data_IF_647711679246
#
_entry.id   IF_647711679246
#
_cell.length_a   1.000
_cell.length_b   1.000
_cell.length_c   1.000
_cell.angle_alpha   90.00
_cell.angle_beta   90.00
_cell.angle_gamma   90.00
#
_symmetry.space_group_name_H-M   'P 1'
#
loop_
_entity.id
_entity.type
_entity.pdbx_description
1 polymer ?
#
# COMPACT_ATOMS: atom_id res chain seq x y z
N UNK A 1 41.01 -1.45 -4.64
CA UNK A 1 41.06 -1.57 -5.41
C UNK A 1 39.09 -1.89 -5.73
N UNK A 2 38.84 -1.67 -4.13
CA UNK A 2 37.24 -1.62 -4.55
C UNK A 2 36.74 -0.13 -4.48
N UNK A 3 37.54 1.15 -4.33
CA UNK A 3 36.75 2.34 -4.34
C UNK A 3 36.24 2.72 -5.54
N UNK A 4 37.20 1.97 -6.57
CA UNK A 4 36.88 2.82 -8.02
C UNK A 4 35.95 1.68 -8.67
N UNK A 5 34.83 1.00 -7.90
CA UNK A 5 33.67 0.56 -8.48
C UNK A 5 32.65 1.12 -8.10
N UNK A 6 32.74 2.09 -6.97
CA UNK A 6 31.53 2.87 -6.24
C UNK A 6 31.89 3.72 -7.33
N UNK A 7 32.58 4.75 -7.47
CA UNK A 7 32.64 5.94 -8.49
C UNK A 7 32.14 5.52 -10.04
N UNK A 8 32.37 4.49 -10.76
CA UNK A 8 31.53 4.00 -11.88
C UNK A 8 30.07 3.96 -11.50
N UNK A 9 29.44 3.31 -10.36
CA UNK A 9 28.31 3.33 -10.65
C UNK A 9 27.55 4.62 -10.16
N UNK A 10 27.85 5.46 -9.39
CA UNK A 10 27.32 6.53 -9.20
C UNK A 10 27.38 7.33 -10.42
N UNK A 11 28.71 7.51 -11.53
CA UNK A 11 28.61 8.38 -12.38
C UNK A 11 27.15 7.75 -13.45
N UNK A 12 27.57 6.35 -13.64
CA UNK A 12 26.08 5.78 -14.60
C UNK A 12 25.16 6.30 -14.39
N UNK A 13 25.05 6.38 -12.86
CA UNK A 13 23.07 6.54 -12.72
C UNK A 13 22.76 7.78 -13.42
N UNK A 14 23.98 8.60 -12.49
CA UNK A 14 23.91 10.25 -12.75
C UNK A 14 23.25 10.77 -14.52
N UNK A 15 24.16 9.87 -14.96
CA UNK A 15 24.04 10.09 -16.61
C UNK A 15 23.08 9.52 -17.33
N UNK A 16 22.56 8.26 -16.64
CA UNK A 16 20.82 7.37 -16.53
C UNK A 16 19.86 8.79 -16.69
N UNK A 17 20.15 9.63 -15.58
CA UNK A 17 18.89 10.47 -14.98
C UNK A 17 18.96 11.43 -15.78
N UNK A 18 20.23 11.85 -16.35
CA UNK A 18 20.11 13.15 -17.06
C UNK A 18 19.56 12.92 -18.52
N UNK A 19 20.07 11.23 -19.15
CA UNK A 19 19.17 11.50 -20.46
C UNK A 19 17.72 10.85 -20.61
N UNK A 20 17.49 10.47 -19.33
CA UNK A 20 15.54 9.39 -19.74
C UNK A 20 14.74 10.84 -19.16
N UNK A 21 13.87 11.33 -19.72
CA UNK A 21 12.87 12.24 -19.70
C UNK A 21 12.10 11.90 -18.96
N UNK A 22 11.85 10.34 -18.69
CA UNK A 22 11.29 9.76 -17.69
C UNK A 22 11.59 10.05 -16.29
N UNK A 23 12.72 9.64 -16.10
CA UNK A 23 13.03 9.74 -14.92
C UNK A 23 12.97 11.39 -14.03
N UNK A 24 13.38 12.13 -14.74
CA UNK A 24 13.46 13.71 -14.74
C UNK A 24 11.53 13.74 -14.32
N UNK A 25 10.82 13.26 -14.93
CA UNK A 25 9.13 13.48 -14.89
C UNK A 25 9.12 12.95 -13.46
N UNK A 26 9.40 11.70 -12.91
CA UNK A 26 9.62 11.31 -11.96
C UNK A 26 9.66 11.97 -10.72
N UNK A 27 11.43 12.44 -10.92
CA UNK A 27 11.54 13.00 -9.75
C UNK A 27 10.72 14.50 -9.52
N UNK A 28 10.47 15.29 -10.45
CA UNK A 28 9.44 16.12 -10.44
C UNK A 28 8.12 15.99 -9.51
N UNK A 29 7.76 14.59 -9.81
CA UNK A 29 6.16 14.21 -9.18
C UNK A 29 6.96 14.09 -8.22
N UNK A 30 8.04 13.21 -7.74
CA UNK A 30 8.16 13.42 -6.20
C UNK A 30 8.68 14.67 -5.28
N UNK A 31 9.35 15.51 -6.25
CA UNK A 31 9.58 16.81 -5.77
C UNK A 31 8.21 17.85 -5.18
N UNK A 32 7.35 17.03 -6.00
CA UNK A 32 6.17 18.26 -5.92
C UNK A 32 5.28 17.64 -4.68
N UNK A 33 5.48 16.66 -4.44
CA UNK A 33 4.55 15.94 -3.43
C UNK A 33 5.38 16.57 -1.63
N UNK A 34 4.75 17.41 -1.61
CA UNK A 34 4.29 17.81 -0.01
C UNK A 34 3.84 16.58 0.78
N UNK A 35 4.28 15.97 1.32
CA UNK A 35 3.96 14.95 2.60
C UNK A 35 3.95 16.21 3.74
N UNK A 36 2.53 16.08 4.01
CA UNK A 36 1.83 16.34 4.85
C UNK A 36 2.03 15.21 6.07
N UNK A 37 2.41 15.52 7.05
CA UNK A 37 2.44 14.72 8.01
C UNK A 37 1.02 14.50 8.28
N UNK A 38 0.70 13.01 7.63
CA UNK A 38 -1.34 12.69 8.45
C UNK A 38 -1.04 12.52 10.01
N UNK A 39 0.06 12.35 10.65
CA UNK A 39 -0.03 12.25 12.12
C UNK A 39 -0.19 13.55 12.69
N UNK A 40 0.39 14.44 12.47
CA UNK A 40 0.46 15.74 13.46
C UNK A 40 -0.74 16.43 13.03
N UNK A 41 -1.56 16.17 12.08
CA UNK A 41 -2.81 17.24 12.11
C UNK A 41 -3.90 16.40 12.69
N UNK A 42 -3.88 15.15 12.70
CA UNK A 42 -4.79 14.21 13.29
C UNK A 42 -4.31 13.85 15.24
N UNK A 43 -3.34 14.10 15.29
CA UNK A 43 -3.32 14.11 16.96
C UNK A 43 -3.03 15.45 17.75
N UNK A 44 -2.99 16.37 17.05
CA UNK A 44 -3.47 18.06 17.43
C UNK A 44 -4.83 18.01 18.03
N UNK A 45 -5.44 18.03 17.37
CA UNK A 45 -6.44 17.86 17.53
C UNK A 45 -7.22 16.92 19.05
N UNK A 46 -6.76 15.85 19.24
CA UNK A 46 -7.23 15.02 20.10
C UNK A 46 -6.82 15.31 21.23
N UNK A 47 -5.47 15.96 21.71
CA UNK A 47 -4.74 15.97 22.95
C UNK A 47 -5.50 16.93 23.77
N UNK A 48 -6.53 16.54 24.49
CA UNK A 48 -6.86 17.35 25.89
C UNK A 48 -5.99 16.06 26.74
N UNK A 49 -5.24 16.88 27.42
CA UNK A 49 -4.18 16.46 28.68
C UNK A 49 -4.57 15.55 29.37
N UNK A 50 -4.62 14.20 29.44
CA UNK A 50 -4.86 13.79 30.68
C UNK A 50 -3.33 12.52 30.60
N UNK A 51 -2.66 12.91 31.49
CA UNK A 51 -1.67 11.96 32.14
C UNK A 51 -1.84 10.52 32.24
N UNK A 52 -2.69 9.66 31.65
CA UNK A 52 -2.61 8.27 31.59
C UNK A 52 -1.01 7.36 31.20
N UNK A 53 -1.33 6.67 32.68
CA UNK A 53 0.22 5.74 32.74
C UNK A 53 0.55 4.90 31.03
N UNK A 54 1.34 5.28 30.49
CA UNK A 54 1.66 4.93 28.99
C UNK A 54 2.46 3.74 29.27
N UNK A 55 1.17 2.84 28.93
CA UNK A 55 0.95 1.30 28.13
C UNK A 55 1.96 1.76 26.63
N UNK A 56 3.33 1.13 27.03
CA UNK A 56 4.28 0.69 25.82
C UNK A 56 3.52 0.65 24.58
N UNK A 57 2.96 1.62 24.05
CA UNK A 57 2.44 1.86 22.76
C UNK A 57 3.32 1.16 21.49
N UNK A 58 2.73 -0.25 21.29
CA UNK A 58 3.44 -0.95 19.82
C UNK A 58 3.69 -0.26 19.18
N UNK A 59 4.83 0.03 18.81
CA UNK A 59 5.50 0.85 17.12
C UNK A 59 4.69 0.91 15.95
N UNK A 60 4.52 1.68 15.50
CA UNK A 60 3.88 1.76 14.39
C UNK A 60 4.21 0.90 13.22
N UNK A 61 3.56 0.12 12.14
CA UNK A 61 4.03 -0.54 11.19
C UNK A 61 3.89 0.05 9.67
N UNK A 62 4.40 -0.62 8.60
CA UNK A 62 3.66 -0.40 7.71
C UNK A 62 4.81 -0.60 5.97
N UNK A 63 4.38 -0.11 4.99
CA UNK A 63 5.50 0.01 4.04
C UNK A 63 5.36 0.71 3.32
N UNK A 64 6.27 1.51 2.57
CA UNK A 64 6.04 2.51 1.14
C UNK A 64 6.42 1.74 -0.01
N UNK A 65 5.55 1.38 -0.96
CA UNK A 65 6.31 0.52 -2.48
C UNK A 65 6.29 1.61 -3.66
N UNK A 66 7.38 1.79 -4.26
CA UNK A 66 7.53 2.15 -5.84
C UNK A 66 7.35 0.73 -6.75
N UNK A 67 6.33 0.95 -7.37
CA UNK A 67 6.23 0.51 -8.92
C UNK A 67 6.21 1.43 -10.16
N UNK A 68 7.58 0.99 -10.66
CA UNK A 68 7.85 1.27 -12.28
C UNK A 68 7.06 0.40 -12.97
N UNK A 69 5.98 0.80 -13.64
CA UNK A 69 5.62 -0.04 -14.97
C UNK A 69 5.44 0.27 -15.95
N UNK A 70 5.45 -0.23 -16.95
CA UNK A 70 5.44 0.25 -18.30
C UNK A 70 4.19 1.13 -18.88
N UNK A 71 3.08 1.69 -18.62
CA UNK A 71 2.10 2.41 -18.39
C UNK A 71 1.79 3.50 -16.94
N UNK A 72 2.51 3.45 -16.17
CA UNK A 72 2.27 4.12 -15.08
C UNK A 72 3.79 4.14 -13.92
N UNK A 73 3.65 4.91 -13.25
CA UNK A 73 4.17 4.19 -11.89
C UNK A 73 3.20 4.34 -11.20
N UNK A 74 3.71 3.64 -9.60
CA UNK A 74 2.41 3.83 -8.57
C UNK A 74 3.38 3.93 -7.48
N UNK A 75 2.92 4.92 -6.64
CA UNK A 75 3.40 4.91 -5.20
C UNK A 75 1.95 4.83 -3.87
N UNK A 76 2.30 3.31 -3.42
CA UNK A 76 1.56 2.86 -2.52
C UNK A 76 2.16 2.54 -0.98
N UNK A 77 1.59 3.98 0.11
CA UNK A 77 1.82 3.56 1.51
C UNK A 77 0.85 3.05 2.51
N UNK A 78 1.06 2.34 2.86
CA UNK A 78 0.83 1.78 4.12
C UNK A 78 1.01 1.92 5.51
N UNK A 79 -0.08 2.18 6.27
CA UNK A 79 0.40 2.75 7.84
C UNK A 79 -0.30 2.10 9.11
N UNK A 80 -0.09 1.03 10.12
CA UNK A 80 -0.77 0.73 10.71
C UNK A 80 -0.41 1.37 12.51
N UNK A 81 -1.21 2.10 12.58
CA UNK A 81 -0.36 3.16 13.79
C UNK A 81 -1.75 2.75 15.78
N UNK A 82 -1.10 1.87 16.28
CA UNK A 82 -1.72 1.35 17.35
C UNK A 82 -2.33 3.10 18.42
N UNK A 83 -3.71 2.84 18.29
CA UNK A 83 -4.29 4.15 19.12
C UNK A 83 -4.62 4.38 20.37
N UNK A 84 -4.84 3.29 20.67
CA UNK A 84 -5.37 2.33 21.94
C UNK A 84 -4.88 1.00 22.26
N UNK A 85 -5.38 0.52 23.30
CA UNK A 85 -5.66 -1.05 23.39
C UNK A 85 -6.46 -1.73 22.28
N UNK A 86 -5.90 -2.88 21.72
CA UNK A 86 -6.92 -3.61 20.65
C UNK A 86 -7.34 -2.92 19.36
N UNK A 87 -6.52 -1.61 19.54
CA UNK A 87 -7.29 -0.35 18.48
C UNK A 87 -6.22 0.11 17.50
N UNK A 88 -6.36 -0.06 16.27
CA UNK A 88 -5.36 0.15 15.26
C UNK A 88 -5.91 1.14 14.30
N UNK A 89 -5.05 2.39 13.79
CA UNK A 89 -5.67 3.42 12.84
C UNK A 89 -4.87 2.61 11.41
N UNK A 90 -5.33 2.34 10.55
CA UNK A 90 -4.96 1.74 9.53
C UNK A 90 -5.06 3.11 8.24
N UNK A 91 -4.03 3.26 8.08
CA UNK A 91 -4.33 4.35 6.82
C UNK A 91 -3.44 4.03 5.29
N UNK A 92 -3.78 3.94 4.55
CA UNK A 92 -3.38 3.79 2.84
C UNK A 92 -3.32 4.91 2.44
N UNK A 93 -1.96 5.12 1.02
CA UNK A 93 -2.57 5.91 0.18
C UNK A 93 -2.06 5.66 -1.26
N UNK A 94 -2.48 5.63 -1.95
CA UNK A 94 -1.93 4.86 -3.51
C UNK A 94 -2.23 5.88 -4.72
N UNK A 95 -1.11 6.71 -5.46
CA UNK A 95 -1.07 7.37 -6.10
C UNK A 95 -0.29 6.79 -7.75
N UNK A 96 -1.12 7.10 -8.83
CA UNK A 96 -0.99 6.41 -10.07
C UNK A 96 -1.01 7.76 -11.33
N UNK A 97 0.37 8.08 -11.18
CA UNK A 97 0.48 8.81 -12.52
C UNK A 97 1.08 8.05 -14.06
N UNK A 98 -0.45 8.03 -15.19
CA UNK A 98 -0.21 7.49 -15.62
C UNK A 98 0.66 8.12 -17.29
N UNK A 99 1.51 7.68 -17.66
CA UNK A 99 2.61 8.29 -18.48
C UNK A 99 1.96 8.76 -19.88
N UNK A 100 1.32 8.08 -20.91
CA UNK A 100 0.56 9.11 -21.84
C UNK A 100 -0.10 10.20 -21.71
N UNK A 101 -1.34 9.37 -20.87
CA UNK A 101 -1.94 10.84 -20.49
C UNK A 101 -1.90 12.23 -19.74
N UNK A 102 -0.90 11.95 -18.47
CA UNK A 102 -0.73 12.76 -17.56
C UNK A 102 -1.41 12.64 -16.21
N UNK A 103 -2.90 12.00 -16.72
CA UNK A 103 -3.83 11.49 -15.34
C UNK A 103 -2.85 11.02 -14.35
N UNK A 104 -3.65 11.63 -13.28
CA UNK A 104 -3.20 10.79 -11.93
C UNK A 104 -4.05 9.91 -10.78
N UNK A 105 -4.19 8.79 -11.04
CA UNK A 105 -5.30 8.55 -10.35
C UNK A 105 -4.67 8.59 -8.91
N UNK A 106 -5.52 8.48 -7.82
CA UNK A 106 -5.30 8.45 -6.58
C UNK A 106 -6.58 7.51 -5.70
N UNK A 107 -6.09 7.09 -4.75
CA UNK A 107 -7.14 6.39 -3.65
C UNK A 107 -6.34 5.90 -2.24
N UNK A 108 -7.36 6.56 -1.58
CA UNK A 108 -6.89 7.11 0.06
C UNK A 108 -7.90 6.11 0.94
N UNK A 109 -7.57 5.38 2.04
CA UNK A 109 -8.00 4.47 2.76
C UNK A 109 -7.93 5.37 4.33
N UNK A 110 -9.14 5.53 5.74
CA UNK A 110 -8.52 5.67 7.11
C UNK A 110 -9.49 4.63 7.11
N UNK A 111 -8.81 3.88 7.89
CA UNK A 111 -9.84 3.33 9.04
C UNK A 111 -9.33 2.39 10.52
N UNK A 112 -10.74 2.86 11.21
CA UNK A 112 -10.06 2.28 12.83
C UNK A 112 -10.53 0.75 12.94
N UNK A 113 -9.46 -0.14 13.21
CA UNK A 113 -9.98 -1.42 13.73
C UNK A 113 -10.13 -1.92 14.88
N UNK A 114 -10.67 -2.48 15.80
CA UNK A 114 -10.61 -3.03 17.13
C UNK A 114 -10.68 -4.57 16.59
N UNK A 115 -9.69 -4.91 17.29
CA UNK A 115 -9.31 -7.02 17.91
C UNK A 115 -10.87 -7.33 18.80
N UNK A 116 -11.82 -7.63 18.25
CA UNK A 116 -12.56 -8.68 19.14
C UNK A 116 -12.35 -10.30 19.02
N UNK A 117 -11.55 -10.68 18.70
CA UNK A 117 -11.03 -11.93 18.92
C UNK A 117 -9.77 -12.02 17.99
N UNK A 118 -8.34 -12.46 18.59
CA UNK A 118 -7.70 -13.39 18.05
C UNK A 118 -7.10 -13.11 16.96
N UNK A 119 -6.80 -11.56 16.39
CA UNK A 119 -6.84 -11.46 15.08
C UNK A 119 -7.94 -10.87 14.14
N UNK A 120 -9.34 -11.20 14.46
CA UNK A 120 -10.43 -10.89 14.10
C UNK A 120 -10.33 -9.81 14.42
N UNK A 121 -10.91 -8.91 13.70
CA UNK A 121 -10.97 -7.33 14.04
C UNK A 121 -12.76 -6.97 12.92
N UNK A 122 -13.20 -6.08 13.79
CA UNK A 122 -13.97 -4.95 13.39
C UNK A 122 -13.63 -3.87 13.02
N UNK A 123 -13.64 -2.78 11.87
CA UNK A 123 -13.84 -2.02 11.22
C UNK A 123 -14.67 -0.84 10.74
N UNK A 124 -14.72 0.51 10.77
CA UNK A 124 -14.99 1.20 10.52
C UNK A 124 -14.16 1.69 9.65
N UNK A 125 -14.05 2.10 8.14
CA UNK A 125 -14.04 2.41 6.67
C UNK A 125 -14.10 4.18 5.88
N UNK A 126 -13.57 4.58 6.05
CA UNK A 126 -13.14 5.74 4.64
C UNK A 126 -13.20 5.88 3.79
N UNK A 127 -13.44 5.46 2.97
CA UNK A 127 -12.75 5.63 1.23
C UNK A 127 -12.68 6.82 0.55
N UNK A 128 -11.58 7.46 0.31
CA UNK A 128 -11.17 8.64 -0.64
C UNK A 128 -10.69 8.50 -1.73
N UNK A 129 -11.67 9.00 -2.78
CA UNK A 129 -11.30 8.22 -4.18
C UNK A 129 -11.62 9.49 -5.34
N UNK A 130 -10.73 10.49 -5.22
CA UNK A 130 -10.84 11.89 -6.52
C UNK A 130 -12.12 11.82 -7.31
N UNK A 131 -12.97 12.69 -7.47
CA UNK A 131 -14.15 12.53 -8.33
C UNK A 131 -15.29 11.01 -7.72
N UNK A 132 -14.75 10.38 -6.56
CA UNK A 132 -15.79 9.97 -5.94
C UNK A 132 -16.15 11.01 -4.63
N UNK A 133 -17.35 10.55 -4.63
CA UNK A 133 -17.59 11.00 -2.86
C UNK A 133 -17.37 10.17 -2.01
N UNK A 134 -17.13 10.74 -0.75
CA UNK A 134 -16.33 9.69 0.31
C UNK A 134 -17.35 8.30 0.43
N UNK A 135 -16.63 7.53 1.05
CA UNK A 135 -17.41 6.18 0.84
C UNK A 135 -17.04 5.49 2.32
N UNK A 136 -17.74 5.90 3.36
CA UNK A 136 -17.97 5.29 4.50
C UNK A 136 -18.57 3.98 4.33
N UNK A 137 -16.99 2.93 4.66
CA UNK A 137 -17.73 1.37 5.34
C UNK A 137 -17.70 1.35 6.31
N UNK A 138 -18.41 -0.22 6.84
CA UNK A 138 -17.69 -1.03 8.26
C UNK A 138 -17.77 -2.14 7.16
N UNK A 139 -16.36 -3.22 8.36
CA UNK A 139 -16.84 -4.51 7.77
C UNK A 139 -15.79 -5.99 8.87
N UNK A 140 -15.47 -6.90 8.29
CA UNK A 140 -14.59 -7.57 9.92
C UNK A 140 -12.98 -7.52 8.90
N UNK A 141 -11.85 -7.53 9.29
CA UNK A 141 -10.79 -8.00 8.73
C UNK A 141 -9.74 -9.50 9.68
N UNK A 142 -8.61 -9.95 8.75
CA UNK A 142 -8.31 -11.20 9.90
C UNK A 142 -6.89 -11.41 9.48
N UNK A 143 -6.16 -11.09 10.16
CA UNK A 143 -4.93 -11.33 10.02
C UNK A 143 -4.06 -12.71 10.92
N UNK A 144 -3.25 -13.00 9.86
CA UNK A 144 -2.60 -14.32 10.46
C UNK A 144 -0.98 -14.58 9.82
N UNK A 145 0.01 -15.04 10.57
CA UNK A 145 1.05 -15.39 10.10
C UNK A 145 1.52 -16.88 10.47
N UNK A 146 2.13 -17.38 9.70
CA UNK A 146 2.44 -19.15 9.93
C UNK A 146 3.78 -19.14 9.07
N UNK A 147 4.87 -18.90 10.24
CA UNK A 147 6.55 -19.09 9.66
C UNK A 147 6.46 -18.06 8.83
N UNK A 148 6.99 -18.51 7.43
CA UNK A 148 7.06 -17.83 5.97
C UNK A 148 5.71 -17.06 5.37
N UNK A 149 4.62 -17.77 5.88
CA UNK A 149 3.07 -17.11 5.18
C UNK A 149 2.21 -16.06 5.99
N UNK A 150 2.21 -14.98 5.22
CA UNK A 150 1.23 -14.16 6.07
C UNK A 150 0.12 -14.05 5.41
N UNK A 151 -1.01 -14.08 6.23
CA UNK A 151 -2.37 -13.74 4.99
C UNK A 151 -3.00 -12.81 5.84
N UNK A 152 -3.67 -11.84 4.90
CA UNK A 152 -4.66 -11.04 5.69
C UNK A 152 -6.12 -11.08 4.30
N UNK A 153 -7.32 -10.82 5.08
CA UNK A 153 -8.70 -11.05 4.24
C UNK A 153 -9.44 -9.59 5.36
N UNK A 154 -9.90 -8.96 4.42
CA UNK A 154 -11.00 -8.00 4.87
C UNK A 154 -12.08 -8.07 3.99
N UNK A 155 -13.28 -7.86 4.31
CA UNK A 155 -15.04 -7.85 3.91
C UNK A 155 -15.88 -6.48 4.19
N UNK A 156 -16.15 -5.39 4.01
CA UNK A 156 -16.56 -4.26 3.95
C UNK A 156 -17.72 -4.20 3.31
N UNK A 157 -18.88 -3.70 3.58
CA UNK A 157 -20.23 -2.93 3.30
C UNK A 157 -20.28 -1.19 3.33
N UNK A 158 -20.84 -0.67 2.32
CA UNK A 158 -21.03 0.49 2.46
C UNK A 158 -22.34 0.72 3.11
N UNK A 159 -21.47 2.45 3.53
CA UNK A 159 -22.61 2.42 4.02
C UNK A 159 -23.62 3.98 3.67
N UNK A 160 -24.19 3.80 2.37
CA UNK A 160 -25.10 4.42 1.84
C UNK A 160 -26.23 4.02 1.37
N UNK A 161 -27.05 4.62 0.55
CA UNK A 161 -28.29 4.45 0.56
C UNK A 161 -28.71 3.18 -0.46
N UNK A 162 -27.68 3.20 -1.25
CA UNK A 162 -27.10 1.84 -1.98
C UNK A 162 -26.20 1.17 -1.59
N UNK A 163 -26.21 0.59 -0.66
CA UNK A 163 -24.98 -0.53 -0.34
C UNK A 163 -24.24 -1.54 -1.10
N UNK A 164 -22.84 -1.50 -1.22
CA UNK A 164 -22.15 -1.89 -2.07
C UNK A 164 -20.99 -2.97 -1.17
N UNK A 165 -20.15 -3.81 -1.68
CA UNK A 165 -19.47 -4.47 -1.13
C UNK A 165 -17.73 -4.54 -1.35
N UNK A 166 -16.78 -4.78 -0.76
CA UNK A 166 -15.82 -4.55 -0.97
C UNK A 166 -14.72 -5.39 -0.14
N UNK A 167 -13.92 -6.42 -1.09
CA UNK A 167 -13.28 -7.39 -0.56
C UNK A 167 -11.58 -6.99 -1.13
N UNK A 168 -10.73 -7.54 0.41
CA UNK A 168 -9.46 -7.48 0.20
C UNK A 168 -8.55 -9.25 0.16
N UNK A 169 -8.18 -9.89 -0.08
CA UNK A 169 -7.26 -10.60 0.42
C UNK A 169 -5.70 -10.75 -0.25
N UNK A 170 -5.11 -10.59 0.91
CA UNK A 170 -3.29 -10.38 0.88
C UNK A 170 -2.73 -11.43 1.08
N UNK A 171 -2.11 -12.37 0.13
CA UNK A 171 -1.47 -13.55 0.67
C UNK A 171 0.46 -13.16 0.44
N UNK A 172 0.93 -13.31 1.41
CA UNK A 172 2.54 -13.11 1.24
C UNK A 172 3.35 -14.45 1.73
N UNK A 173 4.12 -14.99 0.57
CA UNK A 173 4.89 -16.02 1.13
C UNK A 173 6.57 -15.16 0.93
N UNK A 174 7.30 -15.60 2.01
CA UNK A 174 8.91 -14.81 2.64
C UNK A 174 10.05 -15.93 2.58
N UNK A 175 10.37 -16.46 2.21
CA UNK A 175 11.26 -17.79 3.13
C UNK A 175 12.24 -17.34 2.67
N UNK A 176 13.43 -17.75 3.84
CA UNK A 176 15.07 -17.14 3.88
C UNK A 176 15.63 -18.03 3.10
N UNK A 177 16.58 -17.80 2.51
CA UNK A 177 17.13 -18.33 1.57
C UNK A 177 18.48 -18.08 2.22
N UNK A 178 19.02 -17.32 3.27
CA UNK A 178 20.14 -16.87 3.77
C UNK A 178 19.82 -16.00 5.11
N UNK A 179 20.58 -15.99 5.96
CA UNK A 179 20.29 -15.17 7.10
C UNK A 179 20.03 -13.61 6.51
N UNK A 180 20.95 -12.91 5.44
CA UNK A 180 20.63 -11.48 4.91
C UNK A 180 19.83 -11.62 3.88
N UNK A 181 19.35 -12.87 3.20
CA UNK A 181 18.76 -12.56 1.77
C UNK A 181 17.23 -13.33 2.18
N UNK A 182 15.79 -12.96 1.89
CA UNK A 182 14.84 -13.88 1.67
C UNK A 182 13.84 -13.78 0.12
N UNK A 183 13.47 -14.75 -0.32
CA UNK A 183 12.69 -14.58 -1.53
C UNK A 183 11.37 -13.38 -0.93
N UNK A 184 10.50 -13.40 -1.55
CA UNK A 184 9.10 -12.90 -1.51
C UNK A 184 8.52 -12.70 -2.39
N UNK A 185 7.14 -13.70 -2.42
CA UNK A 185 6.00 -13.45 -3.57
C UNK A 185 4.46 -12.87 -2.58
N UNK A 186 4.21 -12.25 -3.59
CA UNK A 186 3.02 -11.72 -2.68
C UNK A 186 1.76 -11.58 -3.77
N UNK A 187 0.16 -11.85 -3.44
CA UNK A 187 -0.99 -11.59 -4.28
C UNK A 187 -1.80 -10.71 -3.40
N UNK A 188 -1.96 -9.58 -3.61
CA UNK A 188 -2.98 -8.85 -3.03
C UNK A 188 -4.45 -8.75 -4.51
N UNK A 189 -5.59 -8.86 -4.14
CA UNK A 189 -6.88 -8.59 -4.69
C UNK A 189 -7.68 -8.02 -3.72
N UNK A 190 -7.88 -6.87 -4.58
CA UNK A 190 -8.83 -5.80 -3.78
C UNK A 190 -10.03 -6.21 -4.47
N UNK A 191 -11.49 -6.06 -4.17
CA UNK A 191 -12.31 -6.39 -5.61
C UNK A 191 -13.64 -5.68 -4.99
N UNK A 192 -14.13 -5.14 -5.55
CA UNK A 192 -15.73 -4.79 -5.55
C UNK A 192 -17.18 -5.22 -5.74
N UNK A 193 -17.94 -5.02 -5.11
CA UNK A 193 -19.77 -5.67 -5.44
C UNK A 193 -20.43 -5.13 -5.41
N UNK A 194 -21.52 -5.19 -6.41
CA UNK A 194 -22.38 -4.60 -6.05
C UNK A 194 -24.15 -5.67 -6.60
N UNK A 195 -25.20 -5.26 -6.77
CA UNK A 195 -26.40 -5.68 -6.95
C UNK A 195 -26.16 -6.69 -7.83
N UNK A 196 -25.25 -6.11 -8.78
CA UNK A 196 -25.28 -6.91 -10.95
C UNK A 196 -23.66 -7.74 -10.42
N UNK A 197 -23.13 -7.79 -9.72
CA UNK A 197 -22.22 -8.98 -9.17
C UNK A 197 -20.94 -8.19 -8.89
N UNK A 198 -19.85 -8.46 -9.74
CA UNK A 198 -18.29 -7.64 -9.37
C UNK A 198 -18.28 -6.76 -10.28
N UNK A 199 -17.81 -5.11 -9.45
CA UNK A 199 -17.77 -4.00 -10.23
C UNK A 199 -16.04 -3.67 -11.14
N UNK A 200 -15.24 -4.78 -9.79
CA UNK A 200 -14.04 -4.32 -10.05
C UNK A 200 -13.08 -5.68 -9.36
N UNK A 201 -11.97 -5.90 -9.80
CA UNK A 201 -11.19 -6.56 -9.55
C UNK A 201 -9.66 -6.04 -9.69
N UNK A 202 -8.35 -5.72 -8.78
CA UNK A 202 -6.95 -5.38 -9.37
C UNK A 202 -6.23 -6.47 -8.70
N UNK A 203 -6.40 -7.62 -9.24
CA UNK A 203 -5.14 -8.54 -8.78
C UNK A 203 -3.36 -7.72 -8.87
N UNK A 204 -3.02 -7.79 -7.56
CA UNK A 204 -1.01 -7.16 -7.70
C UNK A 204 -0.50 -8.04 -7.58
N UNK A 205 0.32 -8.70 -7.97
CA UNK A 205 1.16 -9.59 -7.96
C UNK A 205 3.03 -9.17 -7.64
N UNK A 206 3.45 -9.78 -6.59
CA UNK A 206 4.98 -9.44 -6.43
C UNK A 206 5.72 -10.55 -6.34
N UNK A 207 6.77 -10.45 -7.32
CA UNK A 207 7.78 -11.17 -7.00
C UNK A 207 9.02 -10.96 -7.21
N UNK A 208 10.02 -11.05 -6.26
CA UNK A 208 11.63 -10.17 -5.73
C UNK A 208 12.27 -10.95 -4.45
N UNK A 209 12.83 -10.44 -4.43
CA UNK A 209 13.88 -10.75 -2.60
C UNK A 209 14.02 -9.78 -1.72
N UNK A 210 13.98 -9.93 -0.66
CA UNK A 210 14.10 -8.89 0.70
C UNK A 210 15.92 -9.34 0.86
N UNK A 211 16.45 -7.91 0.38
CA UNK A 211 17.70 -7.77 1.15
C UNK A 211 17.50 -6.70 2.12
N UNK A 212 18.54 -6.70 2.77
CA UNK A 212 18.59 -5.22 4.21
C UNK A 212 17.23 -4.74 4.33
N UNK A 213 16.03 -5.37 4.41
CA UNK A 213 14.68 -5.29 4.99
C UNK A 213 14.00 -4.49 3.21
N UNK A 214 14.84 -4.69 2.55
CA UNK A 214 14.43 -3.96 1.22
C UNK A 214 13.77 -5.01 0.14
N UNK A 215 12.79 -5.00 -0.61
CA UNK A 215 11.94 -5.76 -0.89
C UNK A 215 12.27 -5.68 -3.08
N UNK A 216 12.85 -5.59 -3.50
CA UNK A 216 13.47 -5.59 -4.87
C UNK A 216 12.85 -6.38 -5.57
N UNK A 217 12.06 -6.37 -7.02
CA UNK A 217 11.69 -6.94 -7.86
C UNK A 217 10.35 -7.15 -8.66
N UNK A 218 9.59 -8.23 -9.62
CA UNK A 218 9.13 -7.85 -10.57
C UNK A 218 7.47 -7.47 -9.87
N UNK A 219 6.47 -6.51 -10.77
CA UNK A 219 5.09 -6.39 -10.18
C UNK A 219 4.26 -6.51 -11.38
N UNK A 220 2.95 -7.15 -10.77
CA UNK A 220 1.92 -7.31 -11.88
C UNK A 220 0.82 -6.41 -11.09
N UNK A 221 -0.05 -5.53 -11.98
CA UNK A 221 -0.96 -4.96 -11.32
C UNK A 221 -2.03 -4.87 -12.51
N UNK A 222 -3.15 -6.08 -12.06
CA UNK A 222 -4.21 -6.45 -13.32
C UNK A 222 -5.54 -5.80 -13.42
N UNK A 223 -6.01 -4.82 -13.55
CA UNK A 223 -7.34 -4.15 -13.63
C UNK A 223 -8.31 -4.66 -14.29
N UNK A 224 -9.31 -5.32 -13.83
CA UNK A 224 -10.25 -6.03 -14.19
C UNK A 224 -11.49 -5.31 -13.86
N UNK A 225 -12.49 -5.12 -15.09
CA UNK A 225 -13.54 -4.44 -14.37
C UNK A 225 -14.43 -5.17 -14.70
N UNK A 226 -16.00 -4.56 -14.18
CA UNK A 226 -17.23 -5.76 -14.12
C UNK A 226 -17.58 -6.13 -15.79
N UNK A 227 -17.19 -5.39 -16.95
CA UNK A 227 -17.31 -6.24 -18.13
C UNK A 227 -16.59 -7.25 -18.20
N UNK A 228 -15.34 -7.38 -17.51
CA UNK A 228 -14.48 -8.69 -17.83
C UNK A 228 -13.31 -7.84 -18.42
N UNK A 229 -12.91 -6.57 -19.23
CA UNK A 229 -11.81 -6.34 -19.36
C UNK A 229 -10.52 -5.95 -18.84
N UNK A 230 -9.36 -6.64 -19.50
CA UNK A 230 -8.08 -6.31 -18.43
C UNK A 230 -7.33 -5.74 -18.51
N UNK A 231 -7.13 -4.73 -17.79
CA UNK A 231 -5.99 -3.48 -17.99
C UNK A 231 -4.49 -3.74 -17.68
N UNK A 232 -3.59 -4.75 -17.85
CA UNK A 232 -2.53 -5.17 -17.26
C UNK A 232 -1.11 -3.76 -17.31
N UNK A 233 -0.88 -3.83 -15.73
CA UNK A 233 0.59 -2.78 -15.17
C UNK A 233 1.79 -4.06 -15.07
N UNK A 234 2.23 -4.06 -16.06
CA UNK A 234 3.83 -4.82 -15.34
C UNK A 234 5.19 -3.63 -15.02
N UNK A 235 6.10 -4.04 -14.58
CA UNK A 235 7.25 -3.14 -13.87
C UNK A 235 7.72 -3.88 -12.95
N UNK A 236 9.10 -3.10 -12.66
CA UNK A 236 9.83 -3.27 -11.11
C UNK A 236 9.01 -2.82 -9.99
N UNK A 237 8.95 -3.22 -9.23
CA UNK A 237 9.01 -3.05 -7.89
C UNK A 237 10.12 -2.90 -6.70
N UNK A 238 9.83 -1.71 -6.08
CA UNK A 238 11.13 -1.20 -4.33
C UNK A 238 10.22 -1.06 -3.41
N UNK A 239 10.03 -2.12 -2.31
CA UNK A 239 8.99 -1.90 -0.88
C UNK A 239 10.27 -1.57 -0.16
N UNK A 240 9.64 -0.39 0.84
CA UNK A 240 10.41 -0.71 2.36
C UNK A 240 9.17 -1.18 3.31
N UNK A 241 9.34 -2.20 4.44
CA UNK A 241 8.66 -2.06 5.00
C UNK A 241 9.21 -1.26 6.18
N UNK A 242 8.47 -1.05 7.61
CA UNK A 242 8.91 -0.36 8.80
C UNK A 242 7.85 -0.75 10.03
#
# INVERSE_FOLDING_TARGET
MEETKKHGLLTTMRDWYSTHKTARAVSKAIAGVTFVDPASAALDALVGTQTVATAQAKPASGCVELMAGHESATLDTKLFVPVAPDTTLFTRSRITPDYETGKVGSFHIASLAYDVFKGIEVFGELDAIPGVELDPRAGVQYFTKLGDVSLFGLASVGLKETPDGSALLNVRYSPAVSDTVRLVFGAEIPAGFDKSGITFAEPRLRAGVDIDGYHIGFAADLNVTGSGDLTPRYGGFVMKPF
#
